data_IF_099618797932
#
_entry.id   IF_099618797932
#
_cell.length_a   1.000
_cell.length_b   1.000
_cell.length_c   1.000
_cell.angle_alpha   90.00
_cell.angle_beta   90.00
_cell.angle_gamma   90.00
#
_symmetry.space_group_name_H-M   'P 1'
#
loop_
_entity.id
_entity.type
_entity.pdbx_description
1 polymer ?
#
# COMPACT_ATOMS: atom_id res chain seq x y z
N UNK A 1 15.18 -10.35 -3.71
CA UNK A 1 13.92 -10.48 -4.02
C UNK A 1 14.02 -9.47 -5.56
N UNK A 2 14.24 -10.00 -6.72
CA UNK A 2 14.46 -9.36 -8.19
C UNK A 2 13.52 -8.47 -8.13
N UNK A 3 13.93 -7.33 -7.95
CA UNK A 3 12.88 -6.02 -8.85
C UNK A 3 12.63 -6.17 -10.11
N UNK A 4 11.07 -6.28 -10.17
CA UNK A 4 11.16 -6.46 -12.33
C UNK A 4 11.44 -4.84 -11.97
N UNK A 5 12.32 -4.72 -13.45
CA UNK A 5 12.52 -3.58 -13.73
C UNK A 5 11.38 -3.00 -14.14
N UNK A 6 10.99 -1.39 -13.27
CA UNK A 6 10.20 -0.55 -13.47
C UNK A 6 10.15 -0.28 -15.13
N UNK A 7 11.29 0.19 -15.52
CA UNK A 7 11.41 0.58 -16.81
C UNK A 7 11.22 -0.91 -18.13
N UNK A 8 10.85 -2.02 -18.20
CA UNK A 8 10.60 -2.99 -18.65
C UNK A 8 8.85 -3.14 -18.30
N UNK A 9 8.27 -3.19 -17.45
CA UNK A 9 7.38 -3.08 -17.04
C UNK A 9 6.18 -1.26 -17.62
N UNK A 10 6.75 -0.36 -17.87
CA UNK A 10 6.57 0.70 -18.33
C UNK A 10 6.51 0.62 -20.00
N UNK A 11 7.41 0.04 -20.48
CA UNK A 11 7.50 -0.37 -21.92
C UNK A 11 6.39 -1.63 -22.58
N UNK A 12 5.65 -2.15 -21.92
CA UNK A 12 5.03 -3.33 -21.77
C UNK A 12 3.30 -2.50 -21.66
N UNK A 13 3.50 -1.22 -21.13
CA UNK A 13 2.29 -0.68 -21.36
C UNK A 13 1.62 -0.26 -22.50
N UNK A 14 0.80 -0.47 -23.32
CA UNK A 14 1.18 -0.11 -25.21
C UNK A 14 0.40 1.56 -24.35
N UNK A 15 0.48 2.57 -24.55
CA UNK A 15 0.10 4.08 -24.55
C UNK A 15 -0.07 5.05 -23.50
N UNK A 16 0.78 4.36 -22.67
CA UNK A 16 1.41 5.39 -21.94
C UNK A 16 2.28 6.51 -21.91
N UNK A 17 2.36 7.52 -22.20
CA UNK A 17 3.57 8.39 -22.49
C UNK A 17 4.55 8.52 -20.79
N UNK A 18 6.02 7.91 -20.89
CA UNK A 18 6.54 7.98 -19.87
C UNK A 18 7.48 9.37 -19.77
N UNK A 19 6.55 10.14 -19.41
CA UNK A 19 7.09 11.96 -19.12
C UNK A 19 8.06 11.78 -17.77
N UNK A 20 8.68 12.72 -17.82
CA UNK A 20 9.56 13.26 -16.53
C UNK A 20 8.94 13.09 -15.32
N UNK A 21 7.77 13.24 -14.95
CA UNK A 21 7.28 13.98 -14.08
C UNK A 21 6.62 12.69 -13.36
N UNK A 22 5.92 11.49 -14.01
CA UNK A 22 5.44 9.82 -14.40
C UNK A 22 6.92 9.14 -13.59
N UNK A 23 8.21 9.30 -14.14
CA UNK A 23 9.17 8.65 -13.82
C UNK A 23 9.44 8.89 -12.60
N UNK A 24 9.88 10.38 -12.29
CA UNK A 24 9.83 10.75 -10.64
C UNK A 24 8.92 9.97 -9.89
N UNK A 25 7.84 9.96 -9.91
CA UNK A 25 6.77 9.91 -8.81
C UNK A 25 7.07 8.09 -9.24
N UNK A 26 7.05 7.49 -9.87
CA UNK A 26 7.59 5.76 -9.62
C UNK A 26 8.29 5.51 -9.41
N UNK A 27 9.86 6.34 -9.25
CA UNK A 27 11.25 6.52 -8.19
C UNK A 27 10.55 6.82 -7.29
N UNK A 28 9.85 7.64 -6.64
CA UNK A 28 9.73 8.22 -5.53
C UNK A 28 8.60 7.04 -4.58
N UNK A 29 7.81 6.58 -4.85
CA UNK A 29 6.99 5.52 -4.94
C UNK A 29 7.60 4.25 -4.21
N UNK A 30 8.41 4.17 -5.13
CA UNK A 30 9.38 2.43 -5.18
C UNK A 30 10.42 2.95 -3.96
N UNK A 31 10.81 3.87 -3.44
CA UNK A 31 12.14 4.35 -2.77
C UNK A 31 11.24 4.25 -1.42
N UNK A 32 10.14 4.26 -1.30
CA UNK A 32 9.08 4.52 0.18
C UNK A 32 9.62 3.35 0.58
N UNK A 33 9.80 2.11 0.00
CA UNK A 33 9.99 0.52 0.67
C UNK A 33 8.87 0.05 1.36
N UNK A 34 7.06 0.52 0.74
CA UNK A 34 6.38 -0.08 1.16
C UNK A 34 5.20 1.38 1.08
N UNK A 35 4.57 1.72 1.99
CA UNK A 35 3.88 2.37 1.62
C UNK A 35 3.85 4.05 1.55
N UNK A 36 3.07 4.78 0.94
CA UNK A 36 3.05 6.14 0.43
C UNK A 36 2.06 6.93 0.22
N UNK A 37 2.03 7.83 0.97
CA UNK A 37 0.53 8.86 0.76
C UNK A 37 0.66 9.67 -0.06
N UNK A 38 -0.37 10.59 -0.29
CA UNK A 38 -0.43 11.11 -1.98
C UNK A 38 0.25 12.31 -1.44
N UNK A 39 0.20 12.89 -0.15
CA UNK A 39 0.37 14.31 0.58
C UNK A 39 1.88 14.18 0.55
N UNK A 40 2.35 13.10 1.22
CA UNK A 40 4.28 12.91 1.60
C UNK A 40 4.56 12.11 -0.04
N UNK A 41 4.61 12.29 -0.97
CA UNK A 41 4.67 11.84 -2.28
C UNK A 41 4.91 13.38 -2.94
N UNK A 42 3.58 13.91 -2.92
CA UNK A 42 3.68 15.18 -3.04
C UNK A 42 4.92 16.31 -2.74
N UNK A 43 4.84 15.97 -1.61
CA UNK A 43 6.46 16.99 -0.64
C UNK A 43 7.50 16.48 -1.27
N UNK A 44 8.13 14.64 -1.28
CA UNK A 44 8.91 14.94 -2.01
C UNK A 44 9.60 15.05 -3.30
N UNK A 45 8.19 15.20 -4.10
CA UNK A 45 8.54 15.61 -5.55
C UNK A 45 8.60 16.72 -6.13
N UNK A 46 7.64 17.90 -5.09
CA UNK A 46 8.12 19.22 -5.39
C UNK A 46 9.60 19.81 -4.95
N UNK A 47 10.24 18.95 -4.12
CA UNK A 47 11.88 19.42 -3.69
C UNK A 47 12.46 19.24 -4.99
N UNK A 48 12.12 17.90 -5.53
CA UNK A 48 12.63 17.12 -6.72
C UNK A 48 12.46 18.16 -7.94
N UNK A 49 10.94 18.63 -8.58
CA UNK A 49 10.76 19.22 -9.56
C UNK A 49 9.44 20.20 -8.77
N UNK A 50 9.88 21.23 -8.84
CA UNK A 50 9.09 22.36 -8.24
C UNK A 50 7.81 22.36 -9.37
N UNK A 51 7.53 22.22 -10.78
CA UNK A 51 6.51 22.36 -11.70
C UNK A 51 5.43 21.46 -11.34
N UNK A 52 5.86 20.58 -10.21
CA UNK A 52 4.89 19.38 -10.17
C UNK A 52 3.60 20.03 -9.26
N UNK A 53 2.04 20.18 -9.17
CA UNK A 53 1.26 19.91 -8.41
C UNK A 53 0.72 18.83 -7.98
N UNK A 54 0.09 19.08 -6.85
CA UNK A 54 -1.07 18.05 -6.00
C UNK A 54 -1.74 16.93 -6.68
N UNK A 55 -2.45 17.72 -7.90
CA UNK A 55 -3.12 17.66 -8.66
C UNK A 55 -2.67 16.64 -9.71
N UNK A 56 -1.79 17.01 -9.77
CA UNK A 56 -0.52 16.59 -11.13
C UNK A 56 -0.02 15.09 -10.28
N UNK A 57 -0.21 14.62 -9.12
CA UNK A 57 0.32 13.59 -8.07
C UNK A 57 -0.86 12.87 -8.43
N UNK A 58 -2.12 13.51 -7.94
CA UNK A 58 -3.49 12.42 -7.80
C UNK A 58 -3.68 12.02 -9.60
N UNK A 59 -3.37 12.74 -10.34
CA UNK A 59 -3.87 12.40 -11.78
C UNK A 59 -3.24 11.31 -12.14
N UNK A 60 -2.09 11.19 -11.66
CA UNK A 60 -0.62 10.24 -12.19
C UNK A 60 -0.85 8.58 -11.24
N UNK A 61 -1.54 9.09 -9.81
CA UNK A 61 -1.78 7.87 -8.89
C UNK A 61 -2.92 7.22 -9.61
N UNK A 62 -3.91 8.04 -10.19
CA UNK A 62 -5.11 7.38 -10.94
C UNK A 62 -4.53 6.54 -11.90
N UNK A 63 -3.74 7.15 -12.90
CA UNK A 63 -3.17 6.61 -14.12
C UNK A 63 -2.55 5.25 -13.62
N UNK A 64 -1.80 5.16 -12.89
CA UNK A 64 -1.04 3.84 -12.07
C UNK A 64 -1.56 2.57 -11.59
N UNK A 65 -2.62 3.75 -10.90
CA UNK A 65 -3.37 2.68 -10.75
C UNK A 65 -4.62 1.54 -11.34
N UNK A 66 -5.11 2.72 -12.35
CA UNK A 66 -5.93 2.35 -13.75
C UNK A 66 -4.79 1.50 -14.44
N UNK A 67 -3.59 1.37 -14.66
CA UNK A 67 -2.63 0.68 -15.25
C UNK A 67 -2.48 -1.14 -14.43
N UNK A 68 -2.60 -0.76 -13.30
CA UNK A 68 -2.29 -1.73 -11.97
C UNK A 68 -0.50 -2.02 -12.00
N UNK A 69 0.07 -0.56 -11.78
CA UNK A 69 1.17 -0.20 -11.78
C UNK A 69 1.41 -0.54 -10.01
N UNK A 70 0.70 0.29 -9.71
CA UNK A 70 0.57 0.43 -8.02
C UNK A 70 -0.97 -0.08 -7.50
N UNK A 71 -1.04 -0.43 -6.25
CA UNK A 71 -1.94 -0.59 -5.36
C UNK A 71 -2.51 0.70 -4.39
N UNK A 72 -4.14 0.79 -4.23
CA UNK A 72 -4.22 2.10 -3.20
C UNK A 72 -4.32 0.86 -2.10
N UNK A 73 -3.94 1.71 -0.90
CA UNK A 73 -4.41 0.67 0.37
C UNK A 73 -5.23 1.73 1.10
N UNK A 74 -6.42 1.42 1.87
CA UNK A 74 -7.27 2.77 2.26
C UNK A 74 -7.30 1.83 3.86
N UNK A 75 -6.61 2.21 5.27
CA UNK A 75 -6.25 1.74 6.40
C UNK A 75 -7.77 2.95 6.95
N UNK A 76 -8.54 1.79 7.49
CA UNK A 76 -9.90 3.19 7.94
C UNK A 76 -10.50 3.94 7.15
N UNK A 77 -10.92 5.49 7.87
CA UNK A 77 -11.58 6.41 7.01
C UNK A 77 -10.12 7.22 6.83
N UNK A 78 -9.53 7.03 7.40
CA UNK A 78 -8.69 8.42 7.86
C UNK A 78 -7.00 8.89 6.58
N UNK A 79 -6.69 7.22 6.07
CA UNK A 79 -5.59 6.85 5.41
C UNK A 79 -5.48 5.98 4.19
N UNK A 80 -5.41 6.98 3.53
CA UNK A 80 -4.94 6.21 1.86
C UNK A 80 -3.29 6.49 1.71
N UNK A 81 -3.17 5.06 1.29
CA UNK A 81 -1.68 4.56 0.97
C UNK A 81 -1.61 4.06 -0.21
N UNK A 82 -0.05 4.30 -1.32
CA UNK A 82 -0.04 3.59 -2.02
C UNK A 82 1.23 3.23 -2.42
N UNK A 83 1.08 1.78 -3.15
CA UNK A 83 2.35 0.84 -3.10
C UNK A 83 2.65 0.13 -4.41
N UNK A 84 3.56 0.23 -4.82
CA UNK A 84 3.77 -0.80 -6.33
C UNK A 84 3.58 -2.06 -5.82
N UNK A 85 2.42 -2.69 -7.38
CA UNK A 85 2.05 -3.66 -6.82
C UNK A 85 2.98 -4.87 -6.30
N UNK A 86 2.72 -5.67 -5.92
CA UNK A 86 3.92 -6.79 -5.46
C UNK A 86 3.08 -8.09 -5.70
N UNK A 87 4.26 -9.26 -6.43
CA UNK A 87 3.79 -10.37 -6.50
C UNK A 87 3.82 -11.54 -6.17
N UNK A 88 3.75 -10.40 -4.36
CA UNK A 88 3.16 -12.02 -3.48
C UNK A 88 2.33 -10.81 -2.52
N UNK A 89 1.34 -11.27 -1.65
CA UNK A 89 0.44 -10.83 -1.37
C UNK A 89 1.10 -10.81 0.61
N UNK A 90 0.77 -10.00 0.95
CA UNK A 90 1.33 -9.24 2.39
C UNK A 90 0.19 -8.59 3.13
N UNK A 91 0.21 -8.63 4.08
CA UNK A 91 -0.76 -8.42 5.21
C UNK A 91 -0.27 -6.97 5.92
N UNK A 92 -1.09 -6.51 6.52
CA UNK A 92 -1.15 -4.87 7.18
C UNK A 92 -1.07 -4.94 8.91
N UNK A 93 -0.08 -4.35 9.76
CA UNK A 93 -0.74 -4.03 10.93
C UNK A 93 -0.71 -2.31 10.80
N UNK A 94 -1.43 -1.96 11.37
CA UNK A 94 -1.52 -0.38 11.55
C UNK A 94 -1.57 0.60 12.41
N UNK A 95 -0.36 1.31 12.80
CA UNK A 95 -0.58 2.11 14.31
C UNK A 95 -1.66 3.05 14.36
N UNK A 96 -2.89 3.05 14.90
CA UNK A 96 -3.60 3.87 15.20
C UNK A 96 -3.32 5.49 15.75
N UNK A 97 -2.28 5.47 16.57
CA UNK A 97 -0.92 6.61 16.88
C UNK A 97 -0.65 7.40 15.62
N UNK A 98 0.41 6.92 15.11
CA UNK A 98 1.42 7.80 14.22
C UNK A 98 1.20 7.09 13.08
N UNK A 99 0.08 6.36 12.47
CA UNK A 99 -0.29 5.63 11.09
C UNK A 99 0.97 4.78 10.49
N UNK A 100 2.18 4.43 11.33
CA UNK A 100 2.89 3.56 11.00
C UNK A 100 2.25 2.25 10.23
N UNK A 101 2.60 1.53 8.84
CA UNK A 101 2.47 0.67 8.93
C UNK A 101 3.68 -0.46 8.97
N UNK A 102 3.32 -1.72 9.31
CA UNK A 102 4.43 -2.72 9.52
C UNK A 102 3.63 -4.10 8.31
N UNK A 103 4.53 -4.45 7.47
CA UNK A 103 3.84 -4.94 6.70
C UNK A 103 4.45 -6.83 7.18
N UNK A 104 3.48 -8.10 7.09
CA UNK A 104 3.99 -9.26 7.54
C UNK A 104 3.56 -10.32 6.65
N UNK A 105 3.74 -11.62 7.18
CA UNK A 105 2.64 -12.57 6.01
C UNK A 105 2.18 -13.49 7.00
N UNK A 106 1.36 -13.64 6.67
CA UNK A 106 -0.21 -14.18 7.13
C UNK A 106 -0.07 -15.77 6.42
N UNK A 107 0.80 -16.32 6.27
CA UNK A 107 0.16 -18.19 5.67
C UNK A 107 -0.82 -19.06 6.20
N UNK A 108 -1.03 -19.02 7.24
CA UNK A 108 -2.32 -19.07 7.67
C UNK A 108 -3.68 -18.78 6.62
N UNK A 109 -3.84 -17.90 6.31
CA UNK A 109 -4.92 -16.61 5.49
C UNK A 109 -4.90 -17.43 4.05
N UNK A 110 -3.98 -18.48 3.88
CA UNK A 110 -4.02 -19.47 2.53
C UNK A 110 -5.01 -20.49 2.87
N UNK A 111 -4.97 -21.38 4.30
CA UNK A 111 -5.53 -22.11 4.81
C UNK A 111 -6.82 -21.82 4.89
N UNK A 112 -7.35 -20.66 5.89
CA UNK A 112 -8.74 -19.90 5.80
C UNK A 112 -9.22 -19.84 4.61
N UNK A 113 -9.03 -19.63 3.86
CA UNK A 113 -9.33 -19.47 2.34
C UNK A 113 -10.19 -20.73 1.72
N UNK A 114 -9.17 -21.81 1.64
CA UNK A 114 -9.21 -23.17 1.22
C UNK A 114 -9.81 -23.78 1.78
N UNK A 115 -10.63 -23.68 3.80
CA UNK A 115 -11.74 -23.76 4.19
C UNK A 115 -12.84 -23.06 3.96
N UNK A 116 -12.86 -22.26 3.75
CA UNK A 116 -14.26 -21.20 3.23
C UNK A 116 -14.83 -21.67 2.14
N UNK A 117 -13.52 -21.80 0.91
CA UNK A 117 -14.01 -22.33 -0.06
C UNK A 117 -14.71 -23.46 0.20
N UNK A 118 -14.20 -24.36 0.19
CA UNK A 118 -14.59 -26.01 0.28
C UNK A 118 -16.14 -25.96 1.06
N UNK A 119 -16.11 -25.79 2.61
CA UNK A 119 -17.26 -25.38 3.55
C UNK A 119 -18.40 -25.00 2.98
N UNK A 120 -18.30 -23.29 2.35
CA UNK A 120 -19.59 -23.18 1.59
C UNK A 120 -19.71 -22.98 0.20
N UNK A 121 -18.82 -23.65 -0.12
CA UNK A 121 -19.10 -23.65 -1.97
C UNK A 121 -18.79 -22.51 -2.65
N UNK A 122 -17.92 -21.30 -2.07
CA UNK A 122 -17.65 -19.64 -2.33
C UNK A 122 -15.96 -19.84 -3.03
N UNK A 123 -16.49 -18.81 -3.87
CA UNK A 123 -15.10 -18.51 -4.56
C UNK A 123 -14.47 -17.10 -4.10
N UNK A 124 -13.36 -17.23 -3.33
CA UNK A 124 -13.31 -16.44 -2.52
C UNK A 124 -11.96 -15.28 -4.01
N UNK A 125 -12.20 -14.19 -4.15
CA UNK A 125 -11.34 -13.29 -5.70
C UNK A 125 -10.58 -12.59 -4.83
N UNK A 126 -10.46 -12.60 -3.12
CA UNK A 126 -10.00 -11.69 -2.40
C UNK A 126 -9.64 -11.74 -0.99
N UNK A 127 -8.82 -11.98 -0.19
CA UNK A 127 -8.62 -12.19 1.26
C UNK A 127 -7.65 -11.55 1.64
N UNK A 128 -7.68 -10.33 2.94
CA UNK A 128 -6.93 -9.51 3.33
C UNK A 128 -6.91 -9.53 4.87
N UNK A 129 -5.90 -9.41 5.83
CA UNK A 129 -5.90 -9.05 7.42
C UNK A 129 -5.26 -8.21 7.53
N UNK A 130 -5.90 -7.36 8.07
CA UNK A 130 -5.83 -5.85 8.24
C UNK A 130 -5.76 -5.63 10.30
N UNK A 131 -4.84 -5.07 10.52
CA UNK A 131 -4.90 -5.23 12.32
C UNK A 131 -3.92 -4.14 12.43
N UNK A 132 -5.38 -3.20 13.32
CA UNK A 132 -5.22 -2.58 13.82
C UNK A 132 -4.30 -2.38 15.16
N UNK A 133 -3.41 -1.36 15.88
CA UNK A 133 -3.14 -1.52 17.13
C UNK A 133 -1.81 -0.60 17.66
N UNK A 134 -1.47 -0.18 18.47
CA UNK A 134 -0.31 0.68 18.64
C UNK A 134 1.14 -0.26 18.62
N UNK A 135 2.06 0.83 17.62
CA UNK A 135 3.52 0.06 17.36
C UNK A 135 4.06 0.37 18.94
N UNK A 136 5.42 -0.25 18.21
CA UNK A 136 6.40 -0.26 20.23
C UNK A 136 6.20 1.48 20.76
N UNK A 137 7.13 2.10 19.73
CA UNK A 137 7.14 3.89 19.70
C UNK A 137 5.66 4.52 20.70
N UNK A 138 4.56 3.90 20.64
CA UNK A 138 3.47 4.73 20.43
C UNK A 138 2.63 3.83 22.00
N UNK A 139 3.06 2.67 21.95
CA UNK A 139 3.00 2.23 23.34
C UNK A 139 3.35 2.03 24.89
N UNK A 140 4.80 2.53 24.56
CA UNK A 140 5.44 3.27 25.94
C UNK A 140 4.92 3.88 26.90
N UNK A 141 3.55 4.09 26.93
CA UNK A 141 3.43 5.16 27.88
C UNK A 141 1.81 4.68 28.79
N UNK A 142 1.30 3.41 27.51
CA UNK A 142 0.07 3.10 28.62
C UNK A 142 0.27 1.39 29.22
N UNK A 143 0.76 1.46 30.01
CA UNK A 143 0.77 -0.23 30.65
C UNK A 143 -0.57 -0.59 31.36
N UNK A 144 -1.56 -0.04 30.75
CA UNK A 144 -3.08 -0.56 31.86
C UNK A 144 -4.26 -0.47 29.74
N UNK A 145 -4.08 -0.56 28.47
CA UNK A 145 -4.82 -1.37 27.78
C UNK A 145 -5.06 -2.41 27.90
N UNK A 146 -5.89 -3.23 28.49
CA UNK A 146 -7.49 -3.95 28.63
C UNK A 146 -6.92 -4.39 27.16
N UNK A 147 -6.63 -5.99 27.12
CA UNK A 147 -6.71 -6.47 25.49
C UNK A 147 -8.40 -6.54 24.84
N UNK A 148 -8.83 -5.77 25.04
CA UNK A 148 -10.04 -5.96 24.66
C UNK A 148 -10.17 -6.63 22.69
N UNK A 149 -10.01 -7.88 22.33
CA UNK A 149 -10.80 -7.47 21.09
C UNK A 149 -11.42 -7.89 21.04
N UNK A 150 -12.01 -6.73 19.98
CA UNK A 150 -13.50 -6.80 19.44
C UNK A 150 -13.06 -7.81 18.10
N UNK A 151 -13.40 -8.76 17.90
CA UNK A 151 -13.96 -9.20 16.57
C UNK A 151 -15.12 -9.32 16.54
N UNK A 152 -15.10 -7.91 15.78
CA UNK A 152 -16.58 -7.41 15.23
C UNK A 152 -17.03 -8.58 14.19
#
# INVERSE_FOLDING_TARGET
MKMRNVRKYLKEIKGVSLTIQRKLLIELIRKAEGHISAKDLYKQAVKKNKSISLATVYRNLKLFKDIGLIEERRFGKLYCYYELKQAHSHQHLVCKHCGNIIEFEAPLLKQIVEEVESNYLFNVVKAEIYLEGYCKECNNGESNIERKYSIG
#
